data_IF_852024878316
#
_entry.id   IF_852024878316
#
_cell.length_a   1.000
_cell.length_b   1.000
_cell.length_c   1.000
_cell.angle_alpha   90.00
_cell.angle_beta   90.00
_cell.angle_gamma   90.00
#
_symmetry.space_group_name_H-M   'P 1'
#
loop_
_entity.id
_entity.type
_entity.pdbx_description
1 polymer ?
#
# COMPACT_ATOMS: atom_id res chain seq x y z
N UNK A 1 3.81 5.69 -6.75
CA UNK A 1 2.86 4.89 -6.22
C UNK A 1 3.55 3.75 -5.61
N UNK A 2 2.59 2.76 -4.35
CA UNK A 2 3.03 1.72 -4.59
C UNK A 2 2.87 0.61 -5.53
N UNK A 3 3.35 0.06 -6.61
CA UNK A 3 3.18 -1.17 -7.44
C UNK A 3 3.71 -2.12 -6.54
N UNK A 4 2.83 -2.76 -5.69
CA UNK A 4 3.15 -4.58 -5.32
C UNK A 4 2.61 -5.47 -6.56
N UNK A 5 3.37 -6.39 -6.93
CA UNK A 5 2.49 -7.50 -7.39
C UNK A 5 1.76 -8.12 -6.36
N UNK A 6 0.21 -8.42 -7.28
CA UNK A 6 -0.92 -9.15 -6.13
C UNK A 6 -0.69 -10.78 -6.47
N UNK A 7 -1.33 -10.80 -5.38
CA UNK A 7 -0.72 -11.87 -4.20
C UNK A 7 -1.77 -13.00 -4.82
N UNK A 8 -2.34 -14.01 -4.20
CA UNK A 8 -3.28 -14.51 -4.02
C UNK A 8 -4.87 -13.86 -3.90
N UNK A 9 -5.68 -13.25 -5.08
CA UNK A 9 -6.29 -12.93 -4.79
C UNK A 9 -7.31 -13.29 -3.40
N UNK A 10 -8.05 -12.52 -2.21
CA UNK A 10 -9.46 -12.66 -1.89
C UNK A 10 -10.36 -11.65 -2.03
N UNK A 11 -10.41 -10.51 -2.30
CA UNK A 11 -11.37 -9.45 -2.83
C UNK A 11 -10.50 -9.31 -4.01
N UNK A 12 -11.08 -8.38 -4.76
CA UNK A 12 -10.50 -7.68 -6.29
C UNK A 12 -11.72 -6.57 -6.60
N UNK A 13 -10.81 -5.11 -6.74
CA UNK A 13 -11.73 -4.08 -7.43
C UNK A 13 -13.05 -4.07 -6.31
N UNK A 14 -13.20 -4.23 -5.56
CA UNK A 14 -14.03 -3.80 -4.52
C UNK A 14 -14.67 -2.29 -4.78
N UNK A 15 -16.01 -1.89 -4.80
CA UNK A 15 -16.46 -0.42 -4.69
C UNK A 15 -16.57 -0.26 -3.32
N UNK A 16 -15.89 0.88 -2.87
CA UNK A 16 -15.97 1.54 -1.77
C UNK A 16 -16.60 2.53 -0.94
N UNK A 17 -17.01 3.11 -2.08
CA UNK A 17 -18.14 4.09 -1.74
C UNK A 17 -19.31 4.05 -0.97
N UNK A 18 -19.58 3.06 -0.37
CA UNK A 18 -20.53 2.74 0.26
C UNK A 18 -20.60 1.32 1.49
N UNK A 19 -19.05 1.91 1.10
CA UNK A 19 -18.56 0.97 2.70
C UNK A 19 -17.59 1.21 4.01
N UNK A 20 -18.27 1.39 5.01
CA UNK A 20 -17.40 1.98 5.92
C UNK A 20 -16.12 1.26 6.24
N UNK A 21 -14.80 2.13 6.50
CA UNK A 21 -13.79 1.87 6.94
C UNK A 21 -13.52 0.94 7.99
N UNK A 22 -14.06 1.08 9.09
CA UNK A 22 -14.30 0.59 10.37
C UNK A 22 -14.71 -0.85 10.28
N UNK A 23 -15.97 -1.34 9.40
CA UNK A 23 -16.78 -2.44 8.90
C UNK A 23 -15.53 -3.80 7.49
N UNK A 24 -14.72 -3.19 7.14
CA UNK A 24 -13.94 -3.50 6.17
C UNK A 24 -12.55 -3.88 6.73
N UNK A 25 -12.34 -3.55 8.32
CA UNK A 25 -10.74 -3.20 9.19
C UNK A 25 -11.27 -4.55 9.84
N UNK A 26 -12.70 -4.57 10.34
CA UNK A 26 -13.49 -5.19 11.67
C UNK A 26 -13.38 -6.51 10.68
N UNK A 27 -13.46 -6.91 9.53
CA UNK A 27 -13.92 -8.31 8.53
C UNK A 27 -12.58 -8.59 8.03
N UNK A 28 -11.64 -7.64 7.80
CA UNK A 28 -9.92 -8.49 7.82
C UNK A 28 -9.57 -8.81 8.90
N UNK A 29 -9.43 -8.10 10.12
CA UNK A 29 -8.65 -8.66 11.52
C UNK A 29 -9.91 -9.53 11.93
N UNK A 30 -10.79 -9.85 12.25
CA UNK A 30 -11.95 -10.65 12.75
C UNK A 30 -11.19 -12.88 12.33
N UNK A 31 -10.86 -12.34 10.61
CA UNK A 31 -10.00 -12.97 9.90
C UNK A 31 -8.66 -13.31 10.49
N UNK A 32 -7.99 -14.50 10.22
CA UNK A 32 -6.79 -14.89 10.19
C UNK A 32 -6.12 -14.42 9.20
N UNK A 33 -6.84 -13.35 8.23
CA UNK A 33 -6.09 -13.20 6.91
C UNK A 33 -4.34 -12.23 7.56
N UNK A 34 -4.08 -12.73 6.59
CA UNK A 34 -2.42 -12.45 6.29
C UNK A 34 -2.60 -12.41 4.69
N UNK A 35 -1.83 -10.88 4.68
CA UNK A 35 -1.21 -10.57 3.59
C UNK A 35 -1.73 -9.25 3.17
N UNK A 36 -1.95 -8.24 2.09
CA UNK A 36 -2.28 -6.81 2.20
C UNK A 36 -3.51 -6.41 1.25
N UNK A 37 -4.29 -5.21 1.92
CA UNK A 37 -5.28 -4.74 1.11
C UNK A 37 -4.27 -3.49 0.56
N UNK A 38 -5.04 -3.56 -0.71
CA UNK A 38 -4.65 -2.06 -1.37
C UNK A 38 -6.05 -1.17 -1.57
N UNK A 39 -5.95 0.57 -1.56
CA UNK A 39 -7.28 1.51 -1.81
C UNK A 39 -6.51 1.79 -2.83
N UNK A 40 -7.32 1.96 -3.97
CA UNK A 40 -6.58 2.46 -5.20
C UNK A 40 -7.26 3.91 -5.45
N UNK A 41 -7.49 5.17 -5.44
CA UNK A 41 -7.84 6.39 -5.45
C UNK A 41 -7.45 6.84 -7.03
N UNK A 42 -8.15 8.20 -7.15
CA UNK A 42 -7.54 8.64 -8.38
C UNK A 42 -6.31 9.52 -8.21
N UNK A 43 -6.11 9.88 -6.90
CA UNK A 43 -4.86 10.98 -6.43
C UNK A 43 -4.19 10.42 -5.32
N UNK A 44 -4.25 8.79 -5.37
CA UNK A 44 -3.67 8.26 -3.96
C UNK A 44 -3.44 7.03 -3.80
N UNK A 45 -2.63 6.10 -3.38
CA UNK A 45 -3.31 4.49 -2.93
C UNK A 45 -2.41 4.43 -1.29
N UNK A 46 -3.48 3.63 -1.09
CA UNK A 46 -3.25 3.13 0.71
C UNK A 46 -3.26 1.61 0.55
N UNK A 47 -2.29 1.53 1.03
CA UNK A 47 -1.87 0.11 1.62
C UNK A 47 -1.68 -0.46 3.12
N UNK A 48 -2.10 -1.69 3.31
CA UNK A 48 -2.46 -1.97 4.64
C UNK A 48 -1.79 -3.29 4.67
N UNK A 49 -1.08 -3.99 5.62
CA UNK A 49 -0.31 -4.96 5.98
C UNK A 49 -0.78 -5.75 6.77
N UNK A 50 -1.49 -7.17 7.04
CA UNK A 50 -2.02 -7.96 7.92
C UNK A 50 -1.46 -9.41 8.12
N UNK A 51 -1.15 -9.24 9.11
CA UNK A 51 -0.41 -10.74 9.65
C UNK A 51 -1.56 -11.15 10.88
N UNK A 52 -2.37 -12.40 10.26
CA UNK A 52 -3.43 -12.87 11.44
C UNK A 52 -4.34 -12.55 12.13
N UNK A 53 -4.55 -11.58 11.20
CA UNK A 53 -5.45 -10.16 11.16
C UNK A 53 -5.26 -9.02 12.16
N UNK A 54 -3.76 -9.63 12.48
CA UNK A 54 -3.14 -8.14 12.71
C UNK A 54 -3.06 -6.75 11.86
N UNK A 55 -3.51 -5.46 12.18
CA UNK A 55 -2.93 -4.77 11.25
C UNK A 55 -1.72 -4.22 11.72
N UNK A 56 -0.91 -4.25 10.85
CA UNK A 56 0.63 -4.07 11.32
C UNK A 56 1.68 -2.85 10.61
N UNK A 57 0.97 -2.26 9.68
CA UNK A 57 1.42 -1.38 8.66
C UNK A 57 0.06 -0.64 7.85
N UNK A 58 0.09 0.71 8.07
CA UNK A 58 -0.45 1.39 6.79
C UNK A 58 0.07 2.61 5.79
N UNK A 59 0.27 2.73 5.13
CA UNK A 59 0.82 3.93 4.15
C UNK A 59 0.32 3.95 2.81
N UNK A 60 -0.08 5.59 3.06
CA UNK A 60 -0.46 6.15 1.71
C UNK A 60 0.38 7.18 1.60
N UNK A 61 0.12 6.83 0.03
CA UNK A 61 1.35 7.71 -0.85
C UNK A 61 -0.19 8.14 -1.98
N UNK A 62 0.44 9.58 -1.77
CA UNK A 62 -0.33 10.77 -3.14
C UNK A 62 0.72 10.72 -4.38
N UNK A 63 -0.22 10.92 -5.37
CA UNK A 63 0.59 11.27 -6.30
C UNK A 63 1.87 12.19 -6.49
N UNK A 64 1.64 13.28 -5.60
CA UNK A 64 2.48 14.08 -5.12
C UNK A 64 3.65 13.71 -4.31
N UNK A 65 3.66 12.94 -4.12
CA UNK A 65 4.81 11.78 -3.64
C UNK A 65 4.81 12.01 -1.74
N UNK A 66 3.91 12.53 -1.53
CA UNK A 66 3.24 12.61 -0.15
C UNK A 66 3.43 11.38 0.62
N UNK A 67 3.87 11.04 1.78
CA UNK A 67 3.75 9.32 2.37
C UNK A 67 3.29 9.77 3.84
N UNK A 68 1.65 9.74 3.85
CA UNK A 68 1.18 9.54 5.49
C UNK A 68 1.58 7.60 5.85
N UNK A 69 1.37 7.63 6.83
CA UNK A 69 2.13 6.54 7.81
C UNK A 69 0.54 6.49 9.22
N UNK A 70 0.43 5.25 9.48
CA UNK A 70 -0.65 4.71 10.78
C UNK A 70 -1.64 5.63 10.87
N UNK A 71 -1.84 6.28 11.97
CA UNK A 71 -3.43 7.14 12.48
C UNK A 71 -3.09 7.91 10.82
N UNK A 72 -2.58 8.85 10.56
CA UNK A 72 -2.75 9.93 9.45
C UNK A 72 -3.12 9.19 8.02
N UNK A 73 -2.67 8.23 7.82
CA UNK A 73 -3.03 7.51 6.68
C UNK A 73 -4.78 7.21 6.68
N UNK A 74 -5.13 6.53 7.81
CA UNK A 74 -6.17 6.27 8.53
C UNK A 74 -7.23 7.26 8.45
N UNK A 75 -6.75 7.85 8.91
CA UNK A 75 -7.52 9.47 8.89
C UNK A 75 -7.79 10.52 7.26
N UNK A 76 -6.97 9.98 6.30
CA UNK A 76 -7.13 10.49 5.30
C UNK A 76 -7.63 9.75 4.57
N UNK A 77 -8.04 8.16 4.79
CA UNK A 77 -8.34 7.15 4.01
C UNK A 77 -9.90 6.92 4.24
N UNK A 78 -9.77 7.04 5.40
CA UNK A 78 -11.73 7.35 6.06
C UNK A 78 -12.31 8.87 5.04
N UNK A 79 -11.62 10.00 5.46
CA UNK A 79 -12.21 11.07 4.66
C UNK A 79 -12.03 10.86 3.36
N UNK A 80 -11.30 10.48 2.20
CA UNK A 80 -11.54 9.99 1.00
C UNK A 80 -12.64 9.02 0.80
N UNK A 81 -12.48 7.74 1.39
CA UNK A 81 -13.62 7.13 1.12
C UNK A 81 -15.38 7.66 1.46
N UNK A 82 -15.79 8.70 2.05
CA UNK A 82 -16.76 9.41 2.66
C UNK A 82 -16.98 11.04 1.05
N UNK A 83 -15.85 10.81 0.28
CA UNK A 83 -16.01 12.10 -0.54
C UNK A 83 -16.27 12.01 -2.34
N UNK A 84 -17.08 10.70 -2.04
CA UNK A 84 -17.59 9.86 -3.57
C UNK A 84 -16.58 9.90 -5.44
N UNK A 85 -15.65 9.65 -4.96
CA UNK A 85 -15.05 9.65 -6.16
C UNK A 85 -14.97 7.89 -6.54
N UNK A 86 -14.39 7.31 -7.60
CA UNK A 86 -14.54 5.90 -7.92
C UNK A 86 -13.67 5.23 -7.33
N UNK A 87 -13.69 4.41 -6.14
CA UNK A 87 -12.63 4.60 -4.80
C UNK A 87 -13.15 2.46 -5.31
N UNK A 88 -11.71 1.97 -5.37
CA UNK A 88 -11.89 0.68 -5.12
C UNK A 88 -10.71 0.17 -4.39
N UNK A 89 -10.78 -1.24 -3.84
CA UNK A 89 -10.65 -2.06 -2.70
C UNK A 89 -9.90 -3.32 -3.21
N UNK A 90 -8.92 -3.71 -3.02
CA UNK A 90 -8.40 -5.17 -3.46
C UNK A 90 -7.41 -6.18 -2.25
N UNK A 91 -7.85 -6.68 -2.31
CA UNK A 91 -6.60 -7.68 -1.27
C UNK A 91 -6.17 -9.36 -1.55
N UNK A 92 -5.33 -9.04 -1.11
CA UNK A 92 -4.28 -10.43 -1.77
C UNK A 92 -3.89 -10.95 -0.40
N UNK A 93 -3.92 -12.60 -0.62
CA UNK A 93 -3.45 -13.53 0.65
C UNK A 93 -1.77 -13.71 0.31
N UNK A 94 -1.15 -13.52 1.57
CA UNK A 94 0.42 -13.89 1.15
C UNK A 94 0.69 -14.90 2.44
N UNK A 95 1.77 -15.99 2.59
CA UNK A 95 2.82 -16.30 3.54
C UNK A 95 3.04 -15.60 4.45
N UNK A 96 2.95 -16.13 5.79
CA UNK A 96 3.65 -14.98 6.61
C UNK A 96 5.09 -14.65 6.16
N UNK A 97 5.94 -15.41 5.98
CA UNK A 97 7.26 -15.09 5.30
C UNK A 97 7.33 -13.21 4.40
N UNK A 98 6.19 -14.29 3.17
CA UNK A 98 6.53 -13.07 1.91
C UNK A 98 5.92 -11.89 2.95
N UNK A 99 4.86 -12.26 3.32
CA UNK A 99 4.26 -10.88 4.74
C UNK A 99 4.77 -9.70 4.97
N UNK A 100 6.10 -10.69 5.88
CA UNK A 100 7.12 -10.10 6.96
C UNK A 100 7.85 -9.04 5.98
N UNK A 101 8.09 -9.96 4.36
CA UNK A 101 9.30 -9.18 3.64
C UNK A 101 8.70 -7.86 3.00
N UNK A 102 7.21 -7.88 2.41
CA UNK A 102 6.74 -7.01 2.04
C UNK A 102 6.39 -6.02 3.00
N UNK A 103 6.18 -5.94 4.54
CA UNK A 103 6.39 -5.35 5.05
C UNK A 103 7.39 -4.23 5.44
N UNK A 104 8.57 -5.21 5.24
CA UNK A 104 10.08 -4.51 5.59
C UNK A 104 10.58 -3.92 4.18
N UNK A 105 9.81 -4.15 3.12
CA UNK A 105 10.12 -3.32 1.87
C UNK A 105 9.00 -1.85 2.55
N UNK A 106 8.37 -2.28 2.85
CA UNK A 106 7.50 -0.58 2.85
C UNK A 106 7.87 0.01 4.19
N UNK A 107 8.40 -0.24 5.03
CA UNK A 107 9.13 0.41 6.21
C UNK A 107 10.83 0.70 5.57
N UNK A 108 11.03 -0.06 4.31
CA UNK A 108 12.43 0.67 3.83
C UNK A 108 13.05 1.80 3.51
N UNK A 109 14.36 1.73 3.23
CA UNK A 109 14.42 3.38 2.30
C UNK A 109 14.80 3.02 0.98
N UNK A 110 14.56 3.98 0.02
CA UNK A 110 14.42 4.19 -1.10
C UNK A 110 16.49 4.29 -1.45
N UNK A 111 16.80 3.60 -1.96
CA UNK A 111 18.71 4.06 -2.32
C UNK A 111 18.25 4.32 -3.73
N UNK A 112 17.93 3.75 -4.61
CA UNK A 112 17.26 3.73 -6.16
C UNK A 112 15.60 4.27 -6.15
N UNK A 113 15.39 5.00 -6.76
CA UNK A 113 13.90 5.12 -7.41
C UNK A 113 13.64 5.80 -8.68
N UNK A 114 12.86 4.83 -9.71
CA UNK A 114 12.59 5.56 -10.60
C UNK A 114 13.22 5.31 -12.07
N UNK A 115 14.40 4.57 -11.69
CA UNK A 115 15.74 4.32 -12.51
C UNK A 115 15.33 3.23 -13.95
N UNK A 116 15.51 4.15 -15.03
CA UNK A 116 15.74 3.20 -16.08
C UNK A 116 16.31 2.00 -16.34
N UNK A 117 15.56 0.86 -16.84
CA UNK A 117 16.21 -0.15 -16.71
C UNK A 117 16.89 -0.26 -17.85
N UNK A 118 17.00 0.64 -18.78
CA UNK A 118 17.96 0.33 -19.82
C UNK A 118 19.28 1.07 -19.76
N UNK A 119 18.65 2.18 -18.81
CA UNK A 119 19.86 3.17 -18.66
C UNK A 119 21.18 2.89 -17.70
N UNK A 120 20.61 1.63 -16.69
CA UNK A 120 21.39 1.22 -15.31
C UNK A 120 22.24 -0.01 -15.74
N UNK A 121 23.36 -0.11 -15.50
CA UNK A 121 24.16 -1.34 -15.37
C UNK A 121 23.54 -2.27 -13.96
N UNK A 122 22.91 -3.13 -14.59
CA UNK A 122 22.20 -4.09 -13.83
C UNK A 122 23.45 -5.11 -13.44
N UNK A 123 24.18 -5.62 -13.94
CA UNK A 123 25.30 -6.10 -13.04
C UNK A 123 26.17 -5.78 -12.09
N UNK A 124 26.39 -4.17 -12.18
CA UNK A 124 27.09 -3.28 -11.11
C UNK A 124 25.98 -3.18 -9.98
N UNK A 125 24.74 -2.78 -10.50
CA UNK A 125 24.08 -2.70 -9.05
C UNK A 125 23.58 -3.93 -8.31
N UNK A 126 24.05 -5.44 -8.66
CA UNK A 126 23.70 -6.68 -8.11
C UNK A 126 25.12 -7.05 -7.51
N UNK A 127 25.99 -6.71 -8.34
CA UNK A 127 27.53 -6.78 -7.30
C UNK A 127 27.43 -5.58 -6.11
N UNK A 128 26.99 -4.64 -6.38
CA UNK A 128 26.89 -3.61 -5.54
C UNK A 128 25.86 -4.11 -4.01
N UNK A 129 24.73 -4.77 -4.64
CA UNK A 129 24.02 -5.21 -3.55
C UNK A 129 24.78 -6.66 -2.63
N UNK A 130 25.62 -7.59 -3.42
CA UNK A 130 26.56 -8.13 -3.22
C UNK A 130 27.74 -8.04 -1.85
N UNK A 131 28.08 -6.64 -2.34
CA UNK A 131 29.04 -5.99 -1.62
C UNK A 131 29.13 -5.44 -0.54
N UNK A 132 28.11 -4.57 -0.97
CA UNK A 132 26.94 -3.47 0.31
C UNK A 132 26.71 -4.41 1.37
N UNK A 133 26.56 -5.80 1.53
CA UNK A 133 25.67 -6.78 1.69
C UNK A 133 24.27 -6.23 2.32
N UNK A 134 23.61 -5.67 1.02
CA UNK A 134 22.16 -5.06 1.20
C UNK A 134 21.03 -5.84 1.46
N UNK A 135 20.86 -5.54 3.08
CA UNK A 135 19.18 -6.55 3.29
C UNK A 135 18.00 -5.29 2.85
N UNK A 136 17.09 -5.76 1.78
CA UNK A 136 16.23 -5.28 1.05
C UNK A 136 15.52 -5.83 -0.21
N UNK A 137 15.08 -4.78 -1.09
CA UNK A 137 14.49 -4.95 -2.09
C UNK A 137 14.86 -4.79 -3.63
N UNK A 138 14.62 -5.50 -4.39
CA UNK A 138 15.13 -4.69 -5.92
C UNK A 138 13.82 -5.08 -6.61
N UNK A 139 12.85 -3.53 -6.90
CA UNK A 139 11.59 -3.82 -7.60
C UNK A 139 11.93 -3.64 -8.69
N UNK A 140 11.74 -4.26 -9.73
CA UNK A 140 10.99 -4.00 -11.30
C UNK A 140 10.08 -3.72 -11.60
N UNK A 141 9.61 -3.36 -12.31
CA UNK A 141 8.41 -2.63 -12.64
C UNK A 141 7.83 -1.49 -13.79
N UNK A 142 6.59 -1.68 -15.10
CA UNK A 142 6.06 -1.37 -14.99
C UNK A 142 5.15 0.05 -14.93
N UNK A 143 4.38 0.46 -15.95
CA UNK A 143 3.17 1.02 -15.00
C UNK A 143 2.00 0.42 -14.85
N UNK A 144 2.24 -1.12 -15.33
CA UNK A 144 1.13 -2.41 -15.21
C UNK A 144 1.50 -3.31 -14.49
N UNK A 145 2.91 -3.51 -14.84
CA UNK A 145 3.79 -5.23 -13.76
C UNK A 145 4.53 -4.91 -12.54
N UNK A 146 4.62 -5.67 -11.65
CA UNK A 146 5.87 -5.42 -10.90
C UNK A 146 6.30 -6.72 -10.73
N UNK A 147 7.81 -7.13 -10.17
CA UNK A 147 8.08 -8.11 -9.35
C UNK A 147 9.26 -7.45 -8.65
N UNK A 148 9.17 -8.20 -7.32
CA UNK A 148 10.36 -7.86 -6.69
C UNK A 148 11.33 -9.20 -6.11
N UNK A 149 12.53 -9.12 -5.90
CA UNK A 149 14.02 -10.07 -5.56
C UNK A 149 14.23 -9.20 -4.29
N UNK A 150 13.86 -10.13 -3.33
CA UNK A 150 14.03 -9.98 -2.15
C UNK A 150 16.11 -10.66 -2.02
N UNK A 151 16.46 -9.39 -1.06
CA UNK A 151 17.89 -9.89 -0.65
C UNK A 151 18.19 -9.71 1.11
N UNK A 152 18.50 -10.86 1.62
CA UNK A 152 19.48 -10.78 2.88
C UNK A 152 21.10 -10.34 3.23
N UNK A 153 21.56 -9.84 3.46
CA UNK A 153 23.01 -9.92 3.41
C UNK A 153 23.81 -9.64 2.03
N UNK A 154 22.98 -8.90 1.11
CA UNK A 154 23.85 -9.15 0.14
C UNK A 154 22.99 -10.62 -1.04
N UNK A 155 22.35 -11.31 -0.06
CA UNK A 155 21.87 -12.62 -0.84
C UNK A 155 20.56 -12.69 -1.35
N UNK A 156 20.21 -12.83 -2.43
CA UNK A 156 18.58 -13.16 -3.57
C UNK A 156 18.06 -14.45 -2.13
N UNK A 157 16.80 -14.01 -1.78
CA UNK A 157 15.96 -15.07 -1.13
C UNK A 157 15.17 -15.48 -1.78
N UNK A 158 14.63 -15.11 -2.73
CA UNK A 158 13.59 -15.16 -3.70
C UNK A 158 12.68 -14.23 -4.36
N UNK A 159 12.02 -14.46 -5.27
CA UNK A 159 11.27 -13.14 -5.85
C UNK A 159 9.56 -13.25 -5.59
N UNK A 160 8.86 -12.61 -5.89
CA UNK A 160 7.34 -11.90 -6.28
C UNK A 160 6.84 -11.49 -7.16
N UNK A 161 6.09 -11.76 -7.47
CA UNK A 161 5.27 -11.18 -9.06
C UNK A 161 3.99 -12.03 -8.79
N UNK A 162 3.13 -11.35 -9.87
CA UNK A 162 1.77 -11.48 -9.85
C UNK A 162 1.72 -12.66 -10.27
N UNK A 163 0.58 -13.26 -8.86
CA UNK A 163 0.02 -14.55 -8.63
C UNK A 163 0.55 -15.40 -7.29
N UNK A 164 1.44 -14.96 -7.04
CA UNK A 164 2.23 -16.11 -5.85
C UNK A 164 1.61 -15.83 -4.76
N UNK A 165 1.36 -16.88 -4.06
CA UNK A 165 0.97 -16.58 -2.46
C UNK A 165 2.31 -16.59 -1.56
N UNK A 166 3.57 -17.52 -1.88
CA UNK A 166 4.78 -17.37 -1.25
C UNK A 166 5.69 -17.05 -2.51
N UNK A 167 6.78 -16.73 -1.34
CA UNK A 167 8.24 -16.88 -2.53
C UNK A 167 8.43 -17.76 -3.27
N UNK A 168 9.20 -17.52 -4.61
CA UNK A 168 9.01 -17.75 -6.10
C UNK A 168 10.46 -18.36 -5.93
N UNK A 169 11.28 -19.38 -6.25
CA UNK A 169 12.84 -19.32 -6.80
C UNK A 169 13.24 -19.27 -8.22
N UNK A 170 11.94 -18.60 -9.05
CA UNK A 170 12.16 -18.69 -10.41
C UNK A 170 12.38 -17.36 -10.67
N UNK A 171 13.50 -16.65 -11.31
CA UNK A 171 13.73 -14.79 -11.72
C UNK A 171 12.61 -15.08 -12.87
N UNK A 172 12.35 -16.12 -13.53
CA UNK A 172 11.70 -15.87 -15.35
C UNK A 172 10.75 -14.06 -15.13
N UNK A 173 10.01 -14.31 -14.65
CA UNK A 173 8.97 -13.09 -14.56
C UNK A 173 9.66 -11.67 -14.69
N UNK A 174 10.40 -11.73 -13.30
CA UNK A 174 11.22 -10.50 -13.34
C UNK A 174 12.09 -10.09 -14.30
N UNK A 175 12.45 -11.18 -14.83
CA UNK A 175 13.64 -10.91 -16.36
C UNK A 175 12.55 -10.50 -17.20
N UNK A 176 11.17 -11.22 -16.95
CA UNK A 176 10.28 -10.61 -18.76
C UNK A 176 10.15 -9.07 -18.25
N UNK A 177 9.78 -8.66 -17.02
CA UNK A 177 9.12 -7.87 -16.78
C UNK A 177 10.34 -6.39 -16.84
N UNK A 178 11.88 -6.77 -16.30
CA UNK A 178 12.94 -6.17 -16.58
C UNK A 178 13.03 -5.93 -18.29
N UNK A 179 12.87 -7.05 -19.16
CA UNK A 179 12.89 -6.87 -20.96
C UNK A 179 11.84 -5.56 -21.47
N UNK A 180 10.73 -5.05 -20.61
CA UNK A 180 9.66 -4.47 -21.26
C UNK A 180 10.18 -2.86 -21.64
N UNK A 181 9.68 -2.48 -22.73
CA UNK A 181 9.74 -0.72 -22.51
C UNK A 181 9.57 0.08 -21.34
N UNK A 182 10.47 1.12 -20.86
CA UNK A 182 10.00 1.46 -20.05
C UNK A 182 9.95 0.88 -18.73
N UNK A 183 10.64 0.03 -18.81
CA UNK A 183 10.51 -1.15 -17.42
C UNK A 183 11.75 -0.16 -16.23
N UNK A 184 11.40 0.12 -15.04
CA UNK A 184 12.14 0.80 -14.33
C UNK A 184 12.41 0.17 -12.85
N UNK A 185 13.48 0.50 -12.49
CA UNK A 185 13.77 -0.48 -11.00
C UNK A 185 14.19 0.75 -9.86
N UNK A 186 13.46 -0.08 -8.65
CA UNK A 186 14.43 0.34 -7.45
C UNK A 186 14.51 -0.18 -6.41
N UNK A 187 15.71 0.25 -5.56
CA UNK A 187 16.17 -0.42 -4.62
C UNK A 187 15.69 -0.17 -3.29
N UNK A 188 15.21 -0.69 -2.65
CA UNK A 188 15.05 -0.27 -0.85
C UNK A 188 15.45 -0.86 -0.10
N UNK A 189 16.25 -0.32 1.28
CA UNK A 189 17.22 -1.08 1.42
C UNK A 189 16.36 -1.25 3.19
N UNK A 190 16.19 -2.17 3.73
CA UNK A 190 16.28 -2.15 5.33
C UNK A 190 16.94 -2.54 6.33
N UNK A 191 16.74 -2.38 7.78
CA UNK A 191 17.56 -2.49 8.74
C UNK A 191 18.18 -4.10 8.68
N UNK A 192 17.13 -5.53 8.16
CA UNK A 192 17.07 -6.44 8.51
C UNK A 192 15.76 -7.05 9.26
N UNK A 193 16.00 -8.51 9.60
CA UNK A 193 15.10 -8.98 9.99
C UNK A 193 15.45 -8.70 11.40
N UNK A 194 15.87 -7.56 12.60
CA UNK A 194 15.73 -6.95 13.58
C UNK A 194 13.90 -6.83 13.90
N UNK A 195 13.95 -7.71 14.87
CA UNK A 195 12.31 -8.07 15.61
C UNK A 195 11.88 -6.80 16.15
N UNK A 196 11.43 -5.75 15.30
CA UNK A 196 10.61 -4.42 16.24
C UNK A 196 9.41 -4.90 16.71
N UNK A 197 8.98 -4.62 17.95
CA UNK A 197 8.08 -5.30 18.49
C UNK A 197 6.09 -4.99 17.76
N UNK A 198 5.71 -5.75 17.28
CA UNK A 198 4.99 -5.14 16.68
C UNK A 198 3.84 -4.90 17.16
N UNK A 199 3.06 -3.93 16.95
CA UNK A 199 1.55 -3.22 17.54
C UNK A 199 1.05 -3.36 16.42
N UNK A 200 -0.48 -3.98 17.10
CA UNK A 200 -1.24 -4.17 16.44
C UNK A 200 -2.32 -2.90 16.35
N UNK A 201 -2.15 -2.07 15.02
CA UNK A 201 -2.88 -1.38 15.07
C UNK A 201 -4.60 -1.18 15.24
N UNK A 202 -5.35 -1.94 15.25
CA UNK A 202 -6.10 -2.18 15.90
C UNK A 202 -6.36 -2.23 17.34
N UNK A 203 -5.81 -2.72 17.67
CA UNK A 203 -5.76 -2.41 19.34
C UNK A 203 -5.52 -0.97 20.06
N UNK A 204 -4.83 -0.50 19.26
CA UNK A 204 -4.53 1.10 19.29
C UNK A 204 -5.36 2.34 19.03
N UNK A 205 -5.75 1.73 17.69
CA UNK A 205 -6.69 2.53 16.88
C UNK A 205 -8.05 2.50 17.23
N UNK A 206 -9.00 3.72 17.55
CA UNK A 206 -10.63 3.34 17.44
C UNK A 206 -11.05 4.15 16.12
N UNK A 207 -11.01 2.63 15.04
CA UNK A 207 -11.44 3.14 14.11
C UNK A 207 -12.98 4.14 13.66
N UNK A 208 -13.77 3.24 14.60
CA UNK A 208 -15.13 3.32 14.36
C UNK A 208 -15.08 5.29 14.70
N UNK A 209 -14.45 6.07 16.29
CA UNK A 209 -13.94 7.24 15.94
C UNK A 209 -13.71 8.11 15.14
N UNK A 210 -12.58 7.20 14.14
CA UNK A 210 -12.09 8.13 13.42
C UNK A 210 -12.84 7.96 12.28
N UNK A 211 -13.81 7.65 12.20
CA UNK A 211 -14.69 7.17 11.00
C UNK A 211 -16.08 8.33 11.35
N UNK A 212 -16.22 8.84 12.66
CA UNK A 212 -17.16 9.28 12.85
C UNK A 212 -16.86 11.02 13.02
N UNK A 213 -15.63 11.14 13.61
CA UNK A 213 -14.98 12.20 13.52
C UNK A 213 -15.00 12.87 12.36
N UNK A 214 -14.51 12.46 11.35
CA UNK A 214 -13.96 12.44 9.66
C UNK A 214 -15.48 13.19 9.44
N UNK A 215 -16.51 11.97 9.21
CA UNK A 215 -18.16 12.58 8.94
C UNK A 215 -18.39 13.78 9.26
N UNK A 216 -18.23 14.19 10.69
CA UNK A 216 -19.04 14.89 11.53
C UNK A 216 -17.66 16.17 11.14
N UNK A 217 -16.53 16.35 10.78
CA UNK A 217 -15.89 17.16 10.15
C UNK A 217 -16.59 17.93 8.21
N UNK A 218 -16.98 16.57 7.49
CA UNK A 218 -17.17 16.59 6.29
C UNK A 218 -18.34 17.57 5.95
N UNK A 219 -19.47 16.91 7.38
CA UNK A 219 -20.74 17.87 7.34
C UNK A 219 -20.44 18.76 7.40
N UNK A 220 -19.56 19.74 8.34
CA UNK A 220 -19.84 21.20 8.58
C UNK A 220 -18.93 21.53 7.46
N UNK A 221 -17.91 21.60 6.80
CA UNK A 221 -16.99 21.78 5.80
C UNK A 221 -18.54 21.90 4.78
N UNK A 222 -19.25 20.96 4.29
CA UNK A 222 -20.08 21.13 3.30
C UNK A 222 -21.26 22.15 3.67
N UNK A 223 -21.90 22.35 4.71
CA UNK A 223 -22.65 23.22 5.69
C UNK A 223 -22.32 24.87 5.14
N UNK A 224 -20.82 25.12 5.31
CA UNK A 224 -20.51 26.39 5.34
C UNK A 224 -20.02 26.42 3.41
N UNK A 225 -20.19 25.35 2.14
CA UNK A 225 -19.91 25.90 1.19
C UNK A 225 -21.51 26.37 0.70
N UNK A 226 -22.19 25.67 0.93
CA UNK A 226 -23.72 26.79 0.22
C UNK A 226 -25.00 26.90 1.76
N UNK A 227 -24.14 28.58 1.91
CA UNK A 227 -24.80 28.97 2.74
C UNK A 227 -26.23 29.91 2.71
N UNK A 228 -26.68 29.04 1.23
CA UNK A 228 -27.70 30.41 1.26
C UNK A 228 -29.07 29.47 0.04
N UNK A 229 -29.83 29.03 0.38
CA UNK A 229 -31.06 28.55 0.10
C UNK A 229 -32.30 28.56 1.53
N UNK A 230 -31.97 29.51 2.05
CA UNK A 230 -33.05 29.58 3.06
C UNK A 230 -33.55 30.94 3.26
N UNK A 231 -34.81 31.94 2.33
CA UNK A 231 -34.83 33.14 2.27
C UNK A 231 -35.59 33.72 1.50
N UNK A 232 -36.62 33.14 0.97
CA UNK A 232 -37.98 33.02 -0.18
C UNK A 232 -39.24 33.14 0.08
N UNK A 233 -39.26 33.94 1.69
CA UNK A 233 -40.55 33.74 1.81
C UNK A 233 -41.64 35.25 1.92
N UNK A 234 -42.35 35.07 1.02
CA UNK A 234 -43.58 35.91 0.60
C UNK A 234 -43.72 36.91 1.97
N UNK A 235 -43.62 38.28 0.97
CA UNK A 235 -44.15 39.57 1.70
C UNK A 235 -45.25 40.27 0.62
N UNK A 236 -45.95 39.84 0.55
CA UNK A 236 -47.43 40.87 -0.10
C UNK A 236 -47.85 41.72 0.98
N UNK A 237 -47.46 42.91 0.20
CA UNK A 237 -48.29 44.24 0.57
C UNK A 237 -48.45 45.28 -0.43
#
# INVERSE_FOLDING_TARGET
>A
MFFLPKGTPLFENIDVSKRRLPDILDKLGSTDFTGYAIFVFTSFTTLMVFETGQLLLVRLEEQSGVCLASLDALITLAGRMQSSDNNTMSAYKLSKELCARVRALLRGEALYRGEELKALNMRSLLEKIKEDRISGCLRAYTDDRSSLIFYNDGNPLGFFHDGSFDMETSASESQRIASLPGARVDLFANQGEEAVMEIDLLEIIDTQKIWELVRARNQVETAFEHPGEFGGGQGDR
#
